data_IF_901418336068
#
_entry.id   IF_901418336068
#
_cell.length_a   1.000
_cell.length_b   1.000
_cell.length_c   1.000
_cell.angle_alpha   90.00
_cell.angle_beta   90.00
_cell.angle_gamma   90.00
#
_symmetry.space_group_name_H-M   'P 1'
#
loop_
_entity.id
_entity.type
_entity.pdbx_description
1 polymer ?
#
# COMPACT_ATOMS: atom_id res chain seq x y z
N UNK A 1 2.75 41.10 -16.01
CA UNK A 1 2.79 39.65 -16.24
C UNK A 1 2.10 38.44 -15.93
N UNK A 2 0.73 38.55 -16.08
CA UNK A 2 -0.07 37.40 -14.91
C UNK A 2 0.05 36.21 -15.13
N UNK A 3 0.24 35.41 -14.08
CA UNK A 3 0.76 34.09 -13.97
C UNK A 3 -0.63 33.36 -14.61
N UNK A 4 -0.26 31.75 -14.75
CA UNK A 4 -0.52 30.77 -15.56
C UNK A 4 -1.75 30.34 -15.03
N UNK A 5 -2.67 30.40 -15.58
CA UNK A 5 -3.71 29.45 -15.02
C UNK A 5 -3.98 28.32 -16.27
N UNK A 6 -3.44 27.00 -15.68
CA UNK A 6 -3.22 26.07 -16.20
C UNK A 6 -4.13 24.65 -15.65
N UNK A 7 -5.08 24.85 -15.21
CA UNK A 7 -6.24 24.10 -14.79
C UNK A 7 -5.30 22.95 -14.11
N UNK A 8 -3.92 22.98 -13.97
CA UNK A 8 -3.50 21.24 -13.62
C UNK A 8 -3.87 21.41 -12.11
N UNK A 9 -3.94 20.24 -11.00
CA UNK A 9 -3.97 19.69 -10.00
C UNK A 9 -2.86 18.62 -9.68
N UNK A 10 -2.37 19.25 -8.15
CA UNK A 10 -1.35 18.13 -8.04
C UNK A 10 -2.17 17.29 -6.77
N UNK A 11 -1.79 16.13 -6.63
CA UNK A 11 -2.58 14.93 -5.39
C UNK A 11 -1.36 14.09 -4.53
N UNK A 12 -0.87 14.38 -3.71
CA UNK A 12 -0.10 13.50 -3.40
C UNK A 12 -0.83 12.08 -2.78
N UNK A 13 -0.33 11.22 -2.95
CA UNK A 13 -1.16 9.98 -2.17
C UNK A 13 0.00 9.34 -0.83
N UNK A 14 -0.67 9.42 0.30
CA UNK A 14 0.04 8.66 1.02
C UNK A 14 -1.19 8.30 2.21
N UNK A 15 -1.43 7.44 2.09
CA UNK A 15 -2.40 6.44 2.80
C UNK A 15 -2.02 6.50 4.63
N UNK A 16 -1.05 6.52 4.95
CA UNK A 16 -0.10 6.74 6.33
C UNK A 16 -0.32 8.23 6.89
N UNK A 17 -1.00 9.48 5.83
CA UNK A 17 -1.45 10.34 6.62
C UNK A 17 -2.84 10.42 7.02
N UNK A 18 -3.61 9.57 6.95
CA UNK A 18 -4.77 9.78 7.67
C UNK A 18 -4.88 9.53 9.10
N UNK A 19 -3.82 8.44 9.22
CA UNK A 19 -3.86 8.36 10.58
C UNK A 19 -2.97 9.13 11.12
N UNK A 20 -2.02 10.12 11.01
CA UNK A 20 -1.31 11.83 11.92
C UNK A 20 -2.19 12.78 11.59
N UNK A 21 -2.88 12.76 10.52
CA UNK A 21 -3.57 14.46 10.46
C UNK A 21 -5.23 13.89 9.73
N UNK A 22 -5.67 12.98 9.67
CA UNK A 22 -6.78 12.27 8.90
C UNK A 22 -7.73 12.34 10.70
N UNK A 23 -9.10 12.91 10.34
CA UNK A 23 -10.44 12.65 11.46
C UNK A 23 -10.41 11.25 11.71
N UNK A 24 -11.36 10.85 12.42
CA UNK A 24 -11.37 9.06 12.90
C UNK A 24 -12.33 9.16 11.21
N UNK A 25 -12.89 9.56 11.37
CA UNK A 25 -13.53 9.50 10.00
C UNK A 25 -13.34 9.01 8.44
N UNK A 26 -11.93 9.57 8.74
CA UNK A 26 -10.88 9.78 7.18
C UNK A 26 -10.60 8.07 7.81
N UNK A 27 -9.90 7.07 8.98
CA UNK A 27 -9.38 6.40 9.46
C UNK A 27 -10.65 5.47 8.92
N UNK A 28 -11.57 5.15 9.32
CA UNK A 28 -13.03 4.38 8.79
C UNK A 28 -13.38 4.46 7.57
N UNK A 29 -13.38 5.55 6.63
CA UNK A 29 -13.61 5.51 5.19
C UNK A 29 -12.59 4.27 4.92
N UNK A 30 -11.32 4.42 4.70
CA UNK A 30 -10.21 3.65 4.51
C UNK A 30 -10.34 2.23 5.25
N UNK A 31 -10.99 2.19 6.05
CA UNK A 31 -11.27 0.49 6.60
C UNK A 31 -12.46 -0.13 5.79
N UNK A 32 -13.51 1.02 5.39
CA UNK A 32 -14.12 0.20 4.33
C UNK A 32 -14.24 0.30 3.35
N UNK A 33 -13.07 0.67 2.45
CA UNK A 33 -12.78 0.87 1.19
C UNK A 33 -11.68 -0.19 1.09
N UNK A 34 -11.09 -0.64 2.32
CA UNK A 34 -9.86 -2.14 2.57
C UNK A 34 -11.06 -2.98 2.71
N UNK A 35 -12.00 -2.95 3.11
CA UNK A 35 -13.23 -4.26 3.26
C UNK A 35 -13.10 -4.64 1.63
N UNK A 36 -13.53 -3.78 1.19
CA UNK A 36 -14.41 -3.96 -0.11
C UNK A 36 -12.79 -4.78 -0.76
N UNK A 37 -12.17 -4.22 -1.13
CA UNK A 37 -10.74 -4.58 -1.99
C UNK A 37 -10.23 -5.88 -1.44
N UNK A 38 -10.43 -6.36 -0.63
CA UNK A 38 -10.49 -7.55 0.66
C UNK A 38 -11.46 -8.57 -0.20
N UNK A 39 -13.29 -8.13 -0.37
CA UNK A 39 -13.74 -8.85 -1.10
C UNK A 39 -13.45 -9.47 -2.17
N UNK A 40 -13.19 -8.41 -3.02
CA UNK A 40 -12.72 -8.62 -4.59
C UNK A 40 -11.69 -9.52 -4.42
N UNK A 41 -10.41 -9.55 -3.76
CA UNK A 41 -9.40 -10.72 -3.77
C UNK A 41 -9.84 -12.10 -3.69
N UNK A 42 -11.26 -12.02 -2.10
CA UNK A 42 -11.51 -13.17 -1.93
C UNK A 42 -12.40 -13.74 -2.61
N UNK A 43 -12.83 -13.12 -3.92
CA UNK A 43 -13.74 -13.30 -4.92
C UNK A 43 -12.71 -13.81 -6.01
N UNK A 44 -11.34 -13.59 -6.12
CA UNK A 44 -10.65 -14.05 -7.31
C UNK A 44 -10.46 -12.75 -8.51
N UNK A 45 -11.54 -11.95 -8.07
CA UNK A 45 -11.54 -11.13 -8.84
C UNK A 45 -10.13 -9.79 -9.43
N UNK A 46 -9.37 -9.68 -7.93
CA UNK A 46 -8.43 -9.23 -7.84
C UNK A 46 -7.42 -10.09 -7.31
N UNK A 47 -6.10 -10.02 -8.61
CA UNK A 47 -4.91 -11.11 -7.58
C UNK A 47 -4.09 -10.06 -6.63
N UNK A 48 -3.77 -10.92 -5.83
CA UNK A 48 -3.04 -9.82 -4.82
C UNK A 48 -1.10 -9.56 -5.28
N UNK A 49 -0.95 -10.71 -6.15
CA UNK A 49 0.48 -10.80 -6.90
C UNK A 49 1.52 -10.94 -5.73
N UNK A 50 1.17 -11.79 -4.89
CA UNK A 50 1.87 -12.60 -4.26
C UNK A 50 3.28 -12.97 -4.71
N UNK A 51 4.84 -12.63 -4.83
CA UNK A 51 5.54 -13.44 -5.55
C UNK A 51 6.46 -14.11 -4.56
N UNK A 52 6.60 -14.17 -3.13
CA UNK A 52 7.24 -14.86 -2.20
C UNK A 52 6.18 -14.95 -1.07
N UNK A 53 6.30 -16.40 -0.16
CA UNK A 53 5.78 -16.30 1.20
C UNK A 53 7.30 -16.88 1.95
N UNK A 54 6.97 -16.50 2.63
CA UNK A 54 8.23 -16.04 4.11
C UNK A 54 7.83 -16.38 5.72
N UNK A 55 8.48 -17.02 5.91
CA UNK A 55 8.82 -17.17 7.92
C UNK A 55 8.79 -15.71 8.17
N UNK A 56 8.28 -15.84 9.98
CA UNK A 56 8.63 -14.05 10.52
C UNK A 56 10.39 -14.34 10.67
N UNK A 57 11.19 -15.81 10.95
CA UNK A 57 12.17 -15.75 11.16
C UNK A 57 13.32 -15.14 9.92
N UNK A 58 13.14 -15.28 8.73
CA UNK A 58 13.51 -15.06 7.56
C UNK A 58 13.68 -13.61 7.14
N UNK A 59 12.25 -12.75 8.21
CA UNK A 59 12.26 -11.55 7.38
C UNK A 59 13.49 -10.14 7.61
N UNK A 60 14.24 -10.87 8.56
CA UNK A 60 15.65 -9.68 8.79
C UNK A 60 16.18 -9.75 7.22
N UNK A 61 16.60 -10.96 6.55
CA UNK A 61 17.06 -11.64 5.67
C UNK A 61 16.39 -10.86 4.80
N UNK A 62 15.73 -10.69 4.21
CA UNK A 62 14.62 -10.59 2.95
C UNK A 62 14.78 -8.81 3.35
N UNK A 63 14.93 -8.40 4.22
CA UNK A 63 15.07 -6.51 4.16
C UNK A 63 15.78 -6.30 3.82
N UNK A 64 17.54 -6.66 4.32
CA UNK A 64 18.96 -7.12 3.74
C UNK A 64 18.90 -7.00 2.30
N UNK A 65 17.89 -8.69 1.75
CA UNK A 65 18.24 -8.16 -0.10
C UNK A 65 17.74 -7.08 -1.20
N UNK A 66 16.46 -6.47 -0.14
CA UNK A 66 15.59 -6.11 -0.82
C UNK A 66 16.54 -4.63 -0.48
N UNK A 67 17.44 -4.09 0.45
CA UNK A 67 18.37 -2.71 0.64
C UNK A 67 19.12 -2.67 -0.53
N UNK A 68 19.40 -4.30 -0.44
CA UNK A 68 20.84 -4.38 -1.98
C UNK A 68 20.08 -4.77 -3.31
N UNK A 69 18.48 -3.95 -3.47
CA UNK A 69 18.37 -4.29 -5.07
C UNK A 69 17.48 -5.38 -5.41
N UNK A 70 17.58 -6.43 -4.65
CA UNK A 70 17.71 -7.64 -4.95
C UNK A 70 16.06 -7.92 -4.84
N UNK A 71 14.73 -6.95 -5.53
CA UNK A 71 13.67 -7.06 -5.28
C UNK A 71 12.77 -8.03 -6.03
N UNK A 72 12.25 -9.22 -5.77
CA UNK A 72 11.69 -10.55 -6.36
C UNK A 72 9.76 -9.73 -6.77
N UNK A 73 9.15 -8.92 -6.52
CA UNK A 73 8.17 -8.51 -6.18
C UNK A 73 7.32 -8.65 -4.61
N UNK A 74 6.14 -8.72 -4.48
CA UNK A 74 4.98 -8.93 -3.48
C UNK A 74 6.04 -9.90 -2.27
N UNK A 75 6.19 -10.05 -1.94
CA UNK A 75 6.85 -10.44 -0.28
C UNK A 75 5.55 -10.45 1.07
N UNK A 76 5.31 -11.95 1.18
CA UNK A 76 4.11 -12.15 2.57
C UNK A 76 5.19 -12.54 3.81
N UNK A 77 5.23 -11.96 4.68
CA UNK A 77 5.23 -12.89 6.14
C UNK A 77 4.00 -13.75 6.48
N UNK A 78 4.19 -15.09 6.71
CA UNK A 78 3.20 -15.70 7.33
C UNK A 78 3.72 -16.13 9.05
N UNK A 79 2.73 -16.27 9.87
CA UNK A 79 2.58 -17.17 11.00
C UNK A 79 2.45 -18.68 11.01
#
# INVERSE_FOLDING_TARGET
MNSLDTGLSWFGLATGLAYVHGTDSDVEELGLMLEELFALVCDGEVDPIVTSTISLDEVPHRLAEMAEGKSGGKTVAVL
#
